data_IF_480582876816
#
_entry.id   IF_480582876816
#
_cell.length_a   1.000
_cell.length_b   1.000
_cell.length_c   1.000
_cell.angle_alpha   90.00
_cell.angle_beta   90.00
_cell.angle_gamma   90.00
#
_symmetry.space_group_name_H-M   'P 1'
#
loop_
_entity.id
_entity.type
_entity.pdbx_description
1 polymer ?
#
# COMPACT_ATOMS: atom_id res chain seq x y z
N UNK A 1 -23.86 15.36 -6.93
CA UNK A 1 -23.43 14.94 -6.30
C UNK A 1 -22.08 14.55 -6.03
N UNK A 2 -21.27 14.97 -5.05
CA UNK A 2 -19.75 15.03 -5.24
C UNK A 2 -19.20 13.69 -5.45
N UNK A 3 -18.58 13.10 -6.01
CA UNK A 3 -17.66 11.99 -6.41
C UNK A 3 -17.10 12.32 -5.67
N UNK A 4 -16.13 11.41 -4.54
CA UNK A 4 -15.57 11.54 -3.32
C UNK A 4 -14.15 10.85 -4.08
N UNK A 5 -13.27 11.34 -4.47
CA UNK A 5 -12.12 10.91 -5.34
C UNK A 5 -11.07 11.14 -3.96
N UNK A 6 -10.11 9.78 -3.87
CA UNK A 6 -9.23 10.17 -3.27
C UNK A 6 -7.65 10.77 -3.73
N UNK A 7 -7.35 11.71 -3.92
CA UNK A 7 -6.19 12.61 -4.61
C UNK A 7 -5.15 11.49 -4.55
N UNK A 8 -4.41 11.45 -5.40
CA UNK A 8 -2.94 10.64 -5.88
C UNK A 8 -1.80 11.06 -4.13
N UNK A 9 -1.73 12.80 -4.39
CA UNK A 9 -1.20 13.11 -3.33
C UNK A 9 -1.31 12.82 -1.59
N UNK A 10 -2.55 12.48 -1.78
CA UNK A 10 -3.13 11.77 0.00
C UNK A 10 -2.15 10.31 -0.22
N UNK A 11 -2.30 9.79 -0.61
CA UNK A 11 -1.87 8.30 -0.78
C UNK A 11 -0.51 8.46 -0.24
N UNK A 12 0.19 9.08 -1.79
CA UNK A 12 1.88 9.12 -1.25
C UNK A 12 1.86 9.82 -0.11
N UNK A 13 1.20 10.98 0.59
CA UNK A 13 1.42 11.61 1.99
C UNK A 13 1.64 10.37 3.05
N UNK A 14 0.89 9.05 2.57
CA UNK A 14 0.23 8.10 4.05
C UNK A 14 2.03 7.28 3.49
N UNK A 15 2.42 7.31 2.69
CA UNK A 15 3.47 6.20 2.13
C UNK A 15 4.59 6.90 2.65
N UNK A 16 4.56 7.92 2.29
CA UNK A 16 5.62 9.40 2.58
C UNK A 16 6.09 8.86 4.39
N UNK A 17 5.26 8.68 5.31
CA UNK A 17 4.76 8.81 5.83
C UNK A 17 5.30 7.09 7.04
N UNK A 18 4.97 6.17 5.87
CA UNK A 18 5.27 5.13 6.25
C UNK A 18 7.02 4.52 6.82
N UNK A 19 6.90 3.38 7.10
CA UNK A 19 8.56 2.80 7.16
C UNK A 19 8.32 1.58 6.42
N UNK A 20 9.65 1.84 5.24
CA UNK A 20 9.51 0.77 4.17
C UNK A 20 11.13 -0.09 4.62
N UNK A 21 10.87 -1.60 4.36
CA UNK A 21 11.90 -2.31 4.46
C UNK A 21 12.04 -3.22 3.42
N UNK A 22 12.94 -2.85 2.27
CA UNK A 22 13.46 -4.44 1.09
C UNK A 22 14.02 -4.69 1.48
N UNK A 23 14.15 -6.30 0.80
CA UNK A 23 15.29 -7.12 0.51
C UNK A 23 14.97 -8.08 -0.12
N UNK A 24 15.92 -8.82 -0.32
CA UNK A 24 16.44 -10.16 -0.98
C UNK A 24 15.89 -11.09 -0.17
N UNK A 25 15.41 -12.21 -1.00
CA UNK A 25 14.86 -13.31 -0.14
C UNK A 25 15.55 -14.62 -0.36
N UNK A 26 16.06 -15.47 -0.02
CA UNK A 26 16.95 -16.27 -1.23
C UNK A 26 17.57 -15.83 -2.20
N UNK A 27 17.46 -16.61 -3.40
CA UNK A 27 18.26 -15.64 -4.35
C UNK A 27 17.56 -14.81 -5.88
N UNK A 28 16.58 -14.95 -5.91
CA UNK A 28 15.43 -14.60 -7.02
C UNK A 28 14.22 -14.01 -6.60
N UNK A 29 14.15 -13.47 -5.14
CA UNK A 29 12.68 -12.97 -4.54
C UNK A 29 13.27 -11.61 -3.88
N UNK A 30 12.37 -10.48 -4.05
CA UNK A 30 12.09 -9.17 -3.78
C UNK A 30 10.88 -9.13 -2.27
N UNK A 31 11.20 -8.80 -1.54
CA UNK A 31 9.88 -8.82 -0.48
C UNK A 31 10.33 -7.39 -0.07
N UNK A 32 8.98 -6.60 0.10
CA UNK A 32 9.17 -4.98 0.90
C UNK A 32 7.82 -5.13 1.78
N UNK A 33 8.28 -4.92 2.58
CA UNK A 33 7.28 -4.33 4.03
C UNK A 33 6.85 -3.17 4.43
N UNK A 34 5.99 -2.87 4.86
CA UNK A 34 5.54 -1.17 4.47
C UNK A 34 4.80 -0.92 6.25
N UNK A 35 5.51 -0.20 7.02
CA UNK A 35 4.45 0.08 8.46
C UNK A 35 3.88 1.22 8.15
N UNK A 36 2.33 1.68 7.90
CA UNK A 36 1.58 2.41 7.45
C UNK A 36 1.96 3.48 9.08
N UNK A 37 1.14 4.44 8.97
CA UNK A 37 1.61 5.75 10.31
C UNK A 37 0.84 5.03 11.54
N UNK A 38 -0.12 4.52 11.29
CA UNK A 38 -0.97 3.62 11.83
C UNK A 38 -0.71 2.35 13.04
N UNK A 39 0.59 2.01 12.17
CA UNK A 39 1.29 0.68 12.69
C UNK A 39 0.69 -0.09 11.95
N UNK A 40 -0.21 -0.29 11.12
CA UNK A 40 -0.66 -1.43 10.28
C UNK A 40 0.72 -1.83 9.12
N UNK A 41 0.77 -3.30 9.20
CA UNK A 41 1.54 -3.73 8.07
C UNK A 41 1.23 -4.33 7.03
N UNK A 42 1.81 -3.97 5.82
CA UNK A 42 1.50 -4.54 4.15
C UNK A 42 2.44 -5.32 4.00
N UNK A 43 3.00 -6.29 3.71
CA UNK A 43 3.86 -6.94 2.64
C UNK A 43 3.55 -7.43 1.50
N UNK A 44 4.61 -7.37 0.49
CA UNK A 44 4.10 -7.57 -1.04
C UNK A 44 5.97 -8.27 -1.63
N UNK A 45 6.19 -8.99 -2.27
CA UNK A 45 6.85 -9.74 -2.68
C UNK A 45 6.73 -9.76 -4.14
N UNK A 46 7.94 -10.14 -4.66
CA UNK A 46 8.07 -10.13 -6.41
C UNK A 46 9.26 -11.38 -6.65
N UNK A 47 8.79 -12.22 -7.34
CA UNK A 47 9.85 -13.41 -7.50
C UNK A 47 10.37 -13.70 -8.84
N UNK A 48 11.38 -13.84 -9.34
CA UNK A 48 12.14 -13.85 -10.42
C UNK A 48 12.31 -15.49 -10.95
N UNK A 49 11.57 -16.01 -12.18
CA UNK A 49 12.10 -17.69 -12.09
C UNK A 49 13.16 -17.76 -12.16
N UNK A 50 13.98 -17.28 -13.24
CA UNK A 50 15.57 -17.34 -13.27
C UNK A 50 16.44 -16.48 -12.17
N UNK A 51 17.39 -17.00 -11.52
CA UNK A 51 17.87 -16.28 -10.31
C UNK A 51 18.82 -14.86 -10.79
N UNK A 52 19.52 -15.70 -12.45
CA UNK A 52 20.39 -14.91 -13.24
C UNK A 52 19.55 -13.55 -13.73
N UNK A 53 17.95 -13.67 -13.57
CA UNK A 53 17.32 -12.51 -14.37
C UNK A 53 17.45 -11.42 -13.22
N UNK A 54 17.81 -12.20 -11.68
CA UNK A 54 16.98 -11.38 -11.11
C UNK A 54 17.60 -8.93 -10.82
N UNK A 55 16.87 -8.85 -10.55
CA UNK A 55 16.58 -7.44 -10.55
C UNK A 55 16.30 -7.17 -9.50
N UNK A 56 17.12 -6.44 -8.53
CA UNK A 56 16.26 -6.36 -6.80
C UNK A 56 15.23 -4.88 -7.34
N UNK A 57 15.98 -3.67 -8.04
CA UNK A 57 15.51 -2.36 -8.40
C UNK A 57 13.99 -2.49 -8.70
N UNK A 58 14.26 -3.61 -10.06
CA UNK A 58 12.47 -3.97 -10.14
C UNK A 58 12.09 -4.37 -9.80
N UNK A 59 12.23 -5.44 -8.66
CA UNK A 59 11.18 -5.58 -7.59
C UNK A 59 10.78 -5.14 -6.92
N UNK A 60 11.88 -3.80 -6.15
CA UNK A 60 11.48 -3.06 -5.31
C UNK A 60 9.79 -2.15 -6.02
N UNK A 61 10.46 -1.80 -7.22
CA UNK A 61 9.41 -0.84 -7.44
C UNK A 61 7.84 -1.67 -8.34
N UNK A 62 8.27 -3.14 -8.91
CA UNK A 62 6.40 -3.65 -8.05
C UNK A 62 6.34 -3.64 -7.41
N UNK A 63 6.97 -4.19 -6.01
CA UNK A 63 6.44 -4.32 -4.87
C UNK A 63 5.73 -3.06 -4.37
N UNK A 64 6.46 -1.73 -4.71
CA UNK A 64 6.12 -0.36 -4.20
C UNK A 64 4.87 -0.70 -4.54
N UNK A 65 4.66 -0.07 -6.46
CA UNK A 65 3.45 -0.37 -7.08
C UNK A 65 1.67 -0.95 -6.78
N UNK A 66 2.39 -2.26 -5.89
CA UNK A 66 1.40 -3.53 -5.32
C UNK A 66 0.80 -2.55 -4.22
N UNK A 67 1.99 -2.20 -3.41
CA UNK A 67 1.56 -1.54 -1.65
C UNK A 67 0.87 -0.12 -1.88
N UNK A 68 0.90 0.45 -2.72
CA UNK A 68 0.36 1.72 -3.20
C UNK A 68 -1.03 1.61 -3.49
N UNK A 69 -1.50 0.44 -4.23
CA UNK A 69 -3.08 0.09 -4.74
C UNK A 69 -3.15 -0.40 -3.63
N UNK A 70 -2.78 -1.29 -2.43
CA UNK A 70 -2.96 -1.78 -1.16
C UNK A 70 -4.05 -0.44 -0.12
N UNK A 71 -2.81 0.81 -0.18
CA UNK A 71 -3.08 1.82 0.87
C UNK A 71 -4.07 2.71 0.40
N UNK A 72 -4.34 2.77 -1.22
CA UNK A 72 -5.43 3.04 -2.04
C UNK A 72 -6.63 2.51 -1.14
N UNK A 73 -7.03 0.93 -1.34
CA UNK A 73 -7.86 0.12 -0.99
C UNK A 73 -8.20 0.37 0.71
N UNK A 74 -7.01 0.55 1.68
CA UNK A 74 -7.46 0.60 2.93
C UNK A 74 -7.75 2.32 3.22
N UNK A 75 -7.35 3.08 2.45
CA UNK A 75 -7.78 4.66 2.43
C UNK A 75 -9.45 4.69 2.21
N UNK A 76 -9.82 4.22 0.99
CA UNK A 76 -11.10 4.02 0.48
C UNK A 76 -11.95 3.25 1.32
N UNK A 77 -11.64 2.35 2.12
CA UNK A 77 -12.39 1.45 3.00
C UNK A 77 -13.07 2.25 4.38
N UNK A 78 -11.44 2.51 4.57
CA UNK A 78 -11.89 4.05 6.27
C UNK A 78 -12.64 5.50 5.44
N UNK A 79 -12.83 5.58 4.91
CA UNK A 79 -13.52 6.82 4.43
C UNK A 79 -14.73 6.72 3.99
N UNK A 80 -15.10 5.37 3.86
CA UNK A 80 -16.22 5.19 3.42
C UNK A 80 -17.18 4.34 4.88
N UNK A 81 -16.53 3.78 5.83
CA UNK A 81 -16.56 3.64 7.04
C UNK A 81 -16.78 4.64 7.70
N UNK A 82 -16.03 6.04 7.59
CA UNK A 82 -16.23 7.15 8.50
C UNK A 82 -17.43 7.69 7.86
N UNK A 83 -17.63 7.69 6.28
CA UNK A 83 -19.27 8.11 5.78
C UNK A 83 -20.11 7.38 6.31
N UNK A 84 -20.03 6.06 6.47
CA UNK A 84 -21.34 5.64 6.27
C UNK A 84 -22.19 5.92 8.06
N UNK A 85 -20.73 5.88 9.29
CA UNK A 85 -20.75 5.97 10.37
C UNK A 85 -21.61 7.70 10.65
N UNK A 86 -21.58 8.54 10.23
CA UNK A 86 -21.26 9.67 10.03
C UNK A 86 -23.37 9.31 9.25
N UNK A 87 -23.95 9.05 8.75
CA UNK A 87 -25.05 8.54 8.05
C UNK A 87 -25.56 8.00 9.13
N UNK A 88 -25.35 6.84 10.17
CA UNK A 88 -25.76 6.39 10.74
C UNK A 88 -26.05 7.30 12.09
N UNK A 89 -25.22 8.21 12.14
CA UNK A 89 -25.43 9.11 13.63
C UNK A 89 -26.49 10.06 13.05
N UNK A 90 -26.51 10.14 12.07
CA UNK A 90 -27.43 11.23 11.32
C UNK A 90 -28.95 10.86 11.56
N UNK A 91 -29.14 9.34 11.73
CA UNK A 91 -29.95 8.63 11.59
C UNK A 91 -30.93 8.16 13.06
N UNK A 92 -30.41 8.53 13.58
CA UNK A 92 -30.45 8.11 15.19
C UNK A 92 -31.30 8.90 16.16
#
# INVERSE_FOLDING_TARGET
>A
MTTHKIPESAIDEIIAKSAVHAFKEYDSCTVVTMRLPNGFVLVESSGCIDPSGYDHDLGVEICMAALKRRVWQLEGYRIKQAFHDALEAGNA
#
